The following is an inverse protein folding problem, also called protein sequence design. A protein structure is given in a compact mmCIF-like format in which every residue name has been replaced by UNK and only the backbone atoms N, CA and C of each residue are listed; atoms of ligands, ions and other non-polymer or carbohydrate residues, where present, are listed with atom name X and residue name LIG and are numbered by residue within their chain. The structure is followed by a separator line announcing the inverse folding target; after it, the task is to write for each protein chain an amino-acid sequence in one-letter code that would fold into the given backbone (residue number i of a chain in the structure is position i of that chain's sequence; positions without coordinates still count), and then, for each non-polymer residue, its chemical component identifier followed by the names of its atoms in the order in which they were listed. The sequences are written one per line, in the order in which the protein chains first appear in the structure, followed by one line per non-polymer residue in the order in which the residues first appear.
data_IF_493620324219
#
_entry.id   IF_493620324219
#
_cell.length_a   1.000
_cell.length_b   1.000
_cell.length_c   1.000
_cell.angle_alpha   90.00
_cell.angle_beta   90.00
_cell.angle_gamma   90.00
#
_symmetry.space_group_name_H-M   'P 1'
#
loop_
_entity.id
_entity.type
_entity.pdbx_description
1 polymer ?
#
# COMPACT_ATOMS: atom_id res chain seq x y z
N UNK A 1 -30.29 -3.00 -24.14
CA UNK A 1 -29.50 -1.64 -22.95
C UNK A 1 -28.56 -0.77 -23.66
N UNK A 2 -28.91 -0.23 -23.57
CA UNK A 2 -28.26 1.29 -24.12
C UNK A 2 -27.05 2.14 -23.76
N UNK A 3 -27.45 2.18 -22.32
CA UNK A 3 -26.36 2.36 -21.61
C UNK A 3 -24.74 2.34 -22.18
N UNK A 4 -24.43 1.21 -22.08
CA UNK A 4 -22.75 0.50 -22.44
C UNK A 4 -22.52 1.28 -23.74
N UNK A 5 -23.11 1.69 -24.90
CA UNK A 5 -23.07 1.95 -26.17
C UNK A 5 -22.70 3.28 -26.38
N UNK A 6 -23.09 3.86 -25.28
CA UNK A 6 -22.74 5.43 -24.86
C UNK A 6 -21.46 5.85 -24.51
N UNK A 7 -20.10 6.14 -24.93
CA UNK A 7 -19.16 6.19 -23.89
C UNK A 7 -19.27 7.63 -22.99
N UNK A 8 -19.86 8.38 -23.11
CA UNK A 8 -20.80 9.75 -22.98
C UNK A 8 -21.11 9.23 -21.05
N UNK A 9 -21.96 8.56 -21.31
CA UNK A 9 -22.75 7.75 -20.01
C UNK A 9 -21.66 7.24 -19.17
N UNK A 10 -20.49 6.82 -20.05
CA UNK A 10 -19.97 6.24 -18.69
C UNK A 10 -18.46 6.55 -18.11
N UNK A 11 -18.16 8.01 -18.86
CA UNK A 11 -17.60 9.09 -17.87
C UNK A 11 -18.60 9.82 -17.14
N UNK A 12 -19.77 9.87 -17.73
CA UNK A 12 -20.12 11.01 -16.27
C UNK A 12 -20.88 9.71 -15.18
N UNK A 13 -21.22 8.56 -15.56
CA UNK A 13 -20.96 7.80 -14.41
C UNK A 13 -19.41 7.73 -13.48
N UNK A 14 -18.11 7.25 -14.05
CA UNK A 14 -17.12 7.68 -13.29
C UNK A 14 -16.80 9.00 -12.54
N UNK A 15 -17.56 9.87 -13.10
CA UNK A 15 -17.30 11.32 -12.73
C UNK A 15 -17.76 11.34 -11.26
N UNK A 16 -19.26 10.83 -11.59
CA UNK A 16 -20.36 10.78 -10.28
C UNK A 16 -19.66 9.92 -9.42
N UNK A 17 -18.89 8.91 -9.59
CA UNK A 17 -18.31 7.85 -8.16
C UNK A 17 -17.37 8.74 -7.66
N UNK A 18 -16.31 9.12 -8.52
CA UNK A 18 -15.09 10.59 -8.06
C UNK A 18 -15.87 11.33 -7.16
N UNK A 19 -16.86 11.69 -7.34
CA UNK A 19 -17.56 12.85 -6.40
C UNK A 19 -18.09 12.50 -5.46
N UNK A 20 -18.71 11.45 -5.73
CA UNK A 20 -19.17 10.59 -4.32
C UNK A 20 -18.24 10.00 -3.54
N UNK A 21 -17.38 9.08 -4.09
CA UNK A 21 -16.44 8.30 -2.96
C UNK A 21 -15.14 9.86 -3.22
N UNK A 22 -14.86 10.23 -3.95
CA UNK A 22 -13.13 11.39 -3.74
C UNK A 22 -12.33 10.35 -4.46
N UNK A 23 -11.52 11.23 -5.10
CA UNK A 23 -10.17 10.99 -5.87
C UNK A 23 -9.50 9.86 -5.20
N UNK A 24 -8.94 9.78 -3.57
CA UNK A 24 -8.12 8.86 -2.81
C UNK A 24 -8.98 7.78 -2.60
N UNK A 25 -10.09 7.50 -2.25
CA UNK A 25 -11.02 6.38 -1.83
C UNK A 25 -10.94 5.29 -3.03
N UNK A 26 -11.45 6.17 -4.36
CA UNK A 26 -11.56 4.77 -5.60
C UNK A 26 -10.45 4.15 -5.56
N UNK A 27 -9.04 4.83 -5.71
CA UNK A 27 -7.98 3.67 -5.78
C UNK A 27 -7.64 2.90 -4.65
N UNK A 28 -7.90 3.41 -3.12
CA UNK A 28 -7.59 2.66 -2.09
C UNK A 28 -8.51 1.81 -1.70
N UNK A 29 -9.73 1.61 -2.23
CA UNK A 29 -10.61 0.61 -2.42
C UNK A 29 -10.40 -0.02 -3.64
N UNK A 30 -10.11 -0.32 -4.94
CA UNK A 30 -9.59 -0.59 -6.06
C UNK A 30 -8.49 -1.73 -5.38
N UNK A 31 -7.23 -1.07 -4.67
CA UNK A 31 -5.77 -1.95 -4.09
C UNK A 31 -6.36 -2.75 -3.32
N UNK A 32 -7.37 -2.03 -2.01
CA UNK A 32 -7.62 -3.48 -1.35
C UNK A 32 -8.06 -4.72 -2.19
N UNK A 33 -9.63 -4.43 -2.38
CA UNK A 33 -9.91 -5.92 -3.27
C UNK A 33 -9.67 -6.64 -4.56
N UNK A 34 -8.20 -5.54 -4.81
CA UNK A 34 -7.30 -6.04 -5.64
C UNK A 34 -6.69 -7.29 -5.30
N UNK A 35 -5.76 -6.76 -3.35
CA UNK A 35 -5.15 -7.99 -3.02
C UNK A 35 -6.26 -8.89 -2.94
N UNK A 36 -7.09 -8.92 -2.30
CA UNK A 36 -8.27 -9.87 -1.92
C UNK A 36 -8.18 -10.55 -3.11
N UNK A 37 -8.60 -10.25 -4.67
CA UNK A 37 -8.69 -10.44 -5.86
C UNK A 37 -7.22 -11.62 -6.27
N UNK A 38 -6.31 -11.29 -5.66
CA UNK A 38 -5.00 -12.02 -5.94
C UNK A 38 -5.14 -12.91 -5.37
N UNK A 39 -5.48 -13.27 -3.63
CA UNK A 39 -5.26 -14.69 -3.28
C UNK A 39 -6.24 -15.33 -3.93
N UNK A 40 -7.56 -15.04 -3.95
CA UNK A 40 -8.83 -16.14 -4.79
C UNK A 40 -8.04 -16.55 -6.11
N UNK A 41 -7.50 -15.60 -6.68
CA UNK A 41 -6.90 -15.78 -8.39
C UNK A 41 -5.96 -17.19 -8.39
N UNK A 42 -5.11 -16.85 -7.24
CA UNK A 42 -4.27 -18.34 -7.34
C UNK A 42 -4.72 -19.22 -6.38
N UNK A 43 -5.52 -19.30 -5.60
CA UNK A 43 -6.44 -20.28 -5.39
C UNK A 43 -7.13 -21.14 -6.31
N UNK A 44 -7.98 -20.21 -6.92
CA UNK A 44 -8.77 -20.63 -8.10
C UNK A 44 -7.92 -21.03 -9.31
N UNK A 45 -6.47 -20.53 -9.36
CA UNK A 45 -5.70 -20.66 -10.72
C UNK A 45 -5.20 -22.25 -9.58
N UNK A 46 -4.55 -22.33 -9.00
CA UNK A 46 -4.03 -23.84 -8.46
C UNK A 46 -5.29 -24.66 -8.72
N UNK A 47 -6.35 -24.68 -8.85
CA UNK A 47 -7.69 -25.68 -9.07
C UNK A 47 -7.70 -25.86 -10.22
N UNK A 48 -6.89 -24.79 -11.38
CA UNK A 48 -7.24 -25.22 -12.71
C UNK A 48 -5.89 -25.25 -13.30
N UNK A 49 -4.92 -24.87 -12.90
CA UNK A 49 -3.66 -25.79 -13.16
C UNK A 49 -3.19 -27.10 -12.89
N UNK A 50 -3.81 -27.70 -12.05
CA UNK A 50 -4.03 -29.00 -11.77
C UNK A 50 -4.15 -29.88 -13.09
N UNK A 51 -5.29 -29.46 -14.13
CA UNK A 51 -5.32 -30.18 -15.26
C UNK A 51 -4.57 -29.15 -16.32
N UNK A 52 -3.86 -28.04 -16.44
CA UNK A 52 -2.92 -27.52 -17.42
C UNK A 52 -1.55 -27.20 -17.46
N UNK A 53 -0.50 -27.26 -17.35
CA UNK A 53 0.81 -26.48 -17.40
C UNK A 53 0.85 -24.80 -18.09
N UNK A 54 1.37 -24.35 -17.21
CA UNK A 54 2.34 -23.34 -17.46
C UNK A 54 2.14 -22.46 -18.70
N UNK A 55 1.55 -20.89 -18.30
CA UNK A 55 2.20 -19.84 -19.03
C UNK A 55 1.88 -18.73 -17.90
N UNK A 56 3.35 -18.08 -17.63
CA UNK A 56 3.53 -16.93 -16.95
C UNK A 56 3.01 -15.66 -17.37
N UNK A 57 2.68 -14.54 -16.58
CA UNK A 57 2.25 -13.40 -16.29
C UNK A 57 2.82 -12.33 -15.58
N UNK A 58 4.02 -11.76 -15.37
CA UNK A 58 4.36 -10.55 -14.45
C UNK A 58 3.15 -10.09 -13.51
N UNK A 59 3.85 -10.39 -12.40
CA UNK A 59 3.48 -8.99 -11.12
C UNK A 59 3.56 -7.43 -11.72
N UNK A 60 2.39 -6.93 -11.99
CA UNK A 60 3.02 -5.17 -12.23
C UNK A 60 3.25 -4.91 -11.35
N UNK A 61 4.67 -3.96 -11.09
CA UNK A 61 4.81 -3.56 -9.95
C UNK A 61 4.78 -2.23 -9.71
N UNK A 62 4.26 -1.47 -8.32
CA UNK A 62 4.44 -0.25 -7.98
C UNK A 62 3.76 0.63 -8.17
N UNK A 63 3.29 1.62 -7.18
CA UNK A 63 3.14 2.51 -7.50
C UNK A 63 2.88 3.52 -6.00
N UNK A 64 3.64 4.22 -5.29
CA UNK A 64 3.39 4.75 -4.43
C UNK A 64 2.83 4.61 -2.95
N UNK A 65 3.81 4.28 -1.64
CA UNK A 65 3.91 4.94 -0.52
C UNK A 65 5.55 5.60 0.07
N UNK A 66 5.87 6.31 0.56
CA UNK A 66 7.24 6.57 0.92
C UNK A 66 7.45 6.19 2.34
N UNK A 67 8.85 5.64 2.62
CA UNK A 67 8.92 5.03 3.90
C UNK A 67 9.27 6.37 4.76
N UNK A 68 8.53 6.73 5.52
CA UNK A 68 8.67 7.41 6.36
C UNK A 68 9.36 7.07 7.10
N UNK A 69 10.79 7.50 7.12
CA UNK A 69 11.72 7.24 8.85
C UNK A 69 11.73 7.51 9.89
N UNK A 70 10.53 6.65 10.77
CA UNK A 70 10.45 7.32 12.20
C UNK A 70 12.02 7.71 12.95
N UNK A 71 11.84 8.72 13.15
CA UNK A 71 12.57 9.47 14.22
C UNK A 71 12.43 9.04 15.70
N UNK A 72 12.87 8.18 16.04
CA UNK A 72 13.07 7.38 17.80
C UNK A 72 13.49 8.88 18.92
N UNK A 73 12.60 9.60 19.11
CA UNK A 73 12.91 10.46 20.38
C UNK A 73 13.23 10.11 21.37
N UNK A 74 14.53 9.80 22.06
CA UNK A 74 14.56 8.90 23.37
C UNK A 74 14.53 10.15 24.14
N UNK A 75 13.60 10.24 25.20
CA UNK A 75 13.80 11.12 26.31
C UNK A 75 13.63 10.30 27.60
N UNK A 76 15.22 9.98 28.11
CA UNK A 76 15.61 9.49 28.94
C UNK A 76 16.97 10.88 29.65
N UNK A 77 16.47 11.25 30.82
CA UNK A 77 17.14 11.36 32.03
C UNK A 77 18.12 10.71 32.39
N UNK A 78 19.61 11.21 31.97
CA UNK A 78 20.96 10.89 32.84
C UNK A 78 21.73 11.75 32.97
N UNK A 79 21.27 13.34 33.67
CA UNK A 79 22.30 14.27 33.90
C UNK A 79 22.89 13.91 35.54
N UNK A 80 24.25 14.17 35.71
CA UNK A 80 24.96 13.21 36.62
C UNK A 80 25.45 11.68 36.82
N UNK A 81 25.92 11.88 36.04
CA UNK A 81 27.62 10.64 36.19
C UNK A 81 28.85 11.39 36.66
N UNK A 82 28.84 11.00 38.17
CA UNK A 82 29.78 11.29 38.98
C UNK A 82 31.24 10.98 38.33
N UNK A 83 32.15 12.04 38.85
CA UNK A 83 33.56 11.49 39.08
C UNK A 83 34.65 11.57 38.08
N UNK A 84 36.26 11.53 38.62
CA UNK A 84 37.04 12.26 39.66
C UNK A 84 38.04 13.12 39.13
N UNK A 85 38.49 14.00 39.23
CA UNK A 85 39.70 14.82 39.35
C UNK A 85 40.65 15.18 40.53
N UNK A 86 41.39 14.21 40.69
CA UNK A 86 42.35 14.36 41.74
C UNK A 86 43.87 13.67 40.90
N UNK A 87 44.49 14.84 40.70
CA UNK A 87 45.69 14.83 40.34
C UNK A 87 46.20 16.33 39.85
N UNK A 88 46.84 17.51 40.71
CA UNK A 88 47.76 18.14 40.57
C UNK A 88 47.99 18.61 41.65
N UNK A 89 49.39 18.87 42.61
CA UNK A 89 49.64 19.89 43.30
C UNK A 89 50.82 19.20 44.24
N UNK A 90 51.74 19.53 44.12
CA UNK A 90 53.36 19.76 44.56
C UNK A 90 53.38 19.06 46.14
#
# INVERSE_FOLDING_TARGET
MQIFRNPVILLVLILLAFLLFGANKLPKMARNLGQSMRILKSEVKEMKTDGKDGKKKKSASDDDVEAVEGTVISNGETSAQESPEGQTSN
#
